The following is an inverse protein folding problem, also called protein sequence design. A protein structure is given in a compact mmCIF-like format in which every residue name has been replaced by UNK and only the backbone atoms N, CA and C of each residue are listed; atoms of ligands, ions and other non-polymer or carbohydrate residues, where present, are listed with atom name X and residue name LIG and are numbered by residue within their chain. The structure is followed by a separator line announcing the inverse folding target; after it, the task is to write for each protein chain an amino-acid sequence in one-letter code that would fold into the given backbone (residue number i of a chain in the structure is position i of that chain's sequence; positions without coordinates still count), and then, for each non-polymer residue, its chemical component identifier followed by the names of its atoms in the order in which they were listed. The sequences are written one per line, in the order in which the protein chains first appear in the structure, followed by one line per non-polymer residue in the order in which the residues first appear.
data_IF_449688185965
#
_entry.id   IF_449688185965
#
_cell.length_a   1.000
_cell.length_b   1.000
_cell.length_c   1.000
_cell.angle_alpha   90.00
_cell.angle_beta   90.00
_cell.angle_gamma   90.00
#
_symmetry.space_group_name_H-M   'P 1'
#
loop_
_entity.id
_entity.type
_entity.pdbx_description
1 polymer ?
#
# COMPACT_ATOMS: atom_id res chain seq x y z
N UNK A 1 -21.00 -2.94 -12.19
CA UNK A 1 -19.37 -1.90 -11.28
C UNK A 1 -19.70 -0.31 -11.82
N UNK A 2 -20.14 0.37 -11.08
CA UNK A 2 -20.63 1.68 -12.23
C UNK A 2 -19.08 2.77 -12.11
N UNK A 3 -18.50 3.04 -13.06
CA UNK A 3 -17.39 4.22 -13.31
C UNK A 3 -16.93 4.59 -12.21
N UNK A 4 -18.24 5.69 -12.04
CA UNK A 4 -18.16 6.39 -10.46
C UNK A 4 -17.29 5.55 -8.92
N UNK A 5 -17.64 4.46 -9.03
CA UNK A 5 -17.45 3.27 -7.80
C UNK A 5 -15.93 3.83 -7.94
N UNK A 6 -15.66 3.27 -9.25
CA UNK A 6 -13.81 3.16 -9.58
C UNK A 6 -13.11 4.43 -9.51
N UNK A 7 -13.98 5.24 -10.12
CA UNK A 7 -13.25 6.35 -9.82
C UNK A 7 -12.81 7.06 -7.97
N UNK A 8 -14.08 6.92 -7.61
CA UNK A 8 -13.98 7.22 -5.81
C UNK A 8 -12.71 5.91 -5.39
N UNK A 9 -13.16 4.77 -5.70
CA UNK A 9 -11.49 4.19 -4.88
C UNK A 9 -10.59 4.26 -5.35
N UNK A 10 -10.49 5.21 -6.76
CA UNK A 10 -9.02 4.93 -7.09
C UNK A 10 -8.35 6.36 -6.24
N UNK A 11 -9.55 7.38 -6.16
CA UNK A 11 -9.31 8.78 -5.82
C UNK A 11 -8.78 8.99 -4.37
N UNK A 12 -9.64 7.59 -3.76
CA UNK A 12 -9.43 6.94 -2.00
C UNK A 12 -8.11 6.86 -1.76
N UNK A 13 -7.51 6.27 -2.90
CA UNK A 13 -6.32 5.31 -2.48
C UNK A 13 -4.95 6.28 -3.11
N UNK A 14 -5.35 7.50 -4.36
CA UNK A 14 -4.02 7.88 -4.49
C UNK A 14 -4.00 9.45 -3.55
N UNK A 15 -5.00 9.80 -3.19
CA UNK A 15 -4.87 10.98 -2.27
C UNK A 15 -4.71 10.95 -0.96
N UNK A 16 -3.97 10.09 -0.17
CA UNK A 16 -3.27 10.36 0.75
C UNK A 16 -1.13 9.99 0.28
N UNK A 17 -1.42 9.20 -0.86
CA UNK A 17 -0.05 9.20 -1.37
C UNK A 17 0.64 10.71 -1.77
N UNK A 18 -0.44 11.12 -2.58
CA UNK A 18 -0.23 12.86 -3.27
C UNK A 18 -0.21 13.68 -2.07
N UNK A 19 -1.08 13.62 -1.12
CA UNK A 19 -0.83 14.80 -0.23
C UNK A 19 0.69 14.63 0.95
N UNK A 20 1.19 13.25 0.78
CA UNK A 20 2.17 12.92 1.46
C UNK A 20 3.75 13.36 0.34
N UNK A 21 3.45 13.13 -0.80
CA UNK A 21 4.23 13.13 -1.87
C UNK A 21 4.22 15.05 -1.28
N UNK A 22 3.66 16.07 -1.34
CA UNK A 22 3.14 17.25 -1.72
C UNK A 22 4.22 17.31 0.29
N UNK A 23 3.69 16.90 1.19
CA UNK A 23 4.04 17.41 2.33
C UNK A 23 5.89 17.58 2.21
N UNK A 24 6.22 16.18 1.84
CA UNK A 24 7.91 15.71 1.62
C UNK A 24 8.47 16.58 0.67
N UNK A 25 8.19 17.01 -0.37
CA UNK A 25 8.23 18.43 -1.16
C UNK A 25 8.44 19.64 -0.39
N UNK A 26 7.37 19.71 0.33
CA UNK A 26 7.30 21.26 0.94
C UNK A 26 8.37 21.28 1.90
N UNK A 27 8.78 20.05 3.06
CA UNK A 27 9.74 20.20 3.81
C UNK A 27 11.08 20.36 3.48
N UNK A 28 11.07 19.70 1.54
CA UNK A 28 12.35 19.61 0.94
C UNK A 28 12.74 21.09 0.72
N UNK A 29 11.47 21.16 0.20
CA UNK A 29 11.94 23.32 -0.28
C UNK A 29 12.01 24.34 0.86
N UNK A 30 11.50 23.68 2.07
CA UNK A 30 11.63 24.44 2.77
C UNK A 30 12.96 24.31 4.05
N UNK A 31 13.64 22.80 4.04
CA UNK A 31 15.13 22.55 4.31
C UNK A 31 16.06 23.73 3.16
N UNK A 32 15.93 23.77 2.11
CA UNK A 32 16.59 24.17 0.94
C UNK A 32 16.57 25.59 0.93
N UNK A 33 14.93 26.65 1.26
CA UNK A 33 15.29 27.64 1.58
C UNK A 33 15.94 28.15 2.99
N UNK A 34 15.84 27.30 4.12
CA UNK A 34 16.79 27.94 5.09
C UNK A 34 18.41 27.86 4.92
N UNK A 35 18.75 26.21 4.19
CA UNK A 35 20.21 26.21 3.62
C UNK A 35 20.87 27.26 3.28
N UNK A 36 21.98 27.27 3.40
CA UNK A 36 22.46 28.47 3.25
C UNK A 36 23.58 28.00 2.00
N UNK A 37 23.55 26.44 1.54
CA UNK A 37 23.88 25.77 0.49
C UNK A 37 23.33 25.98 -0.64
N UNK A 38 23.64 26.71 -1.81
CA UNK A 38 23.46 26.65 -2.75
C UNK A 38 23.61 25.43 -3.37
N UNK A 39 22.22 24.38 -3.69
CA UNK A 39 22.36 23.23 -4.53
C UNK A 39 22.94 23.65 -5.72
N UNK A 40 23.02 22.64 -6.89
CA UNK A 40 23.17 22.60 -8.35
C UNK A 40 22.07 21.80 -8.78
N UNK A 41 21.17 22.72 -9.86
CA UNK A 41 19.99 21.66 -10.03
C UNK A 41 20.04 20.00 -10.41
N UNK A 42 21.01 19.54 -10.86
CA UNK A 42 21.03 17.97 -10.49
C UNK A 42 20.88 17.50 -9.09
N UNK A 43 21.39 18.16 -8.05
CA UNK A 43 21.29 17.87 -7.06
C UNK A 43 19.90 17.29 -6.27
N UNK A 44 19.10 18.69 -6.81
CA UNK A 44 17.98 18.66 -6.60
C UNK A 44 16.94 17.83 -6.79
N UNK A 45 16.94 17.26 -8.32
CA UNK A 45 16.42 16.10 -8.81
C UNK A 45 16.80 14.72 -8.15
N UNK A 46 17.88 14.77 -7.72
CA UNK A 46 18.10 13.47 -7.44
C UNK A 46 17.61 13.16 -5.99
N UNK A 47 17.46 14.49 -5.16
CA UNK A 47 16.61 14.11 -4.03
C UNK A 47 14.82 13.86 -4.04
N UNK A 48 14.55 14.54 -4.89
CA UNK A 48 13.24 14.18 -5.33
C UNK A 48 13.19 12.33 -6.22
N UNK A 49 13.70 12.40 -7.00
CA UNK A 49 13.87 11.10 -7.26
C UNK A 49 13.78 10.26 -6.10
N UNK A 50 14.78 10.07 -5.10
CA UNK A 50 15.07 9.25 -4.39
C UNK A 50 13.61 9.10 -3.41
N UNK A 51 12.76 10.73 -2.91
CA UNK A 51 11.84 11.08 -2.25
C UNK A 51 10.64 9.81 -2.53
N UNK A 52 10.81 10.04 -3.99
CA UNK A 52 9.32 9.21 -4.70
C UNK A 52 9.24 7.72 -4.83
N UNK A 53 10.98 7.87 -4.30
CA UNK A 53 11.33 5.76 -4.80
C UNK A 53 10.77 5.07 -3.52
N UNK A 54 11.49 6.42 -2.35
CA UNK A 54 11.66 5.93 -0.83
C UNK A 54 9.78 5.66 -1.08
N UNK A 55 8.59 6.68 -1.24
CA UNK A 55 7.45 6.55 -0.93
C UNK A 55 6.74 5.33 -1.73
N UNK A 56 7.41 4.97 -2.68
CA UNK A 56 6.54 3.64 -3.62
C UNK A 56 6.81 2.90 -3.04
N UNK A 57 8.22 2.82 -2.93
CA UNK A 57 8.69 1.57 -2.24
C UNK A 57 8.25 1.22 -0.73
N UNK A 58 7.62 2.12 -0.18
CA UNK A 58 7.12 2.63 1.31
C UNK A 58 6.17 1.88 1.13
N UNK A 59 5.30 2.30 0.43
CA UNK A 59 3.69 1.88 0.06
C UNK A 59 3.36 0.70 -0.24
N UNK A 60 4.42 -0.22 -1.28
CA UNK A 60 4.25 -1.59 -1.71
C UNK A 60 4.42 -2.62 -0.48
N UNK A 61 5.27 -1.73 0.20
CA UNK A 61 6.00 -2.90 0.99
C UNK A 61 5.03 -2.85 2.36
N UNK A 62 4.05 -1.88 2.47
CA UNK A 62 2.98 -1.60 3.88
C UNK A 62 1.90 -2.29 3.00
N UNK A 63 1.43 -2.17 1.63
CA UNK A 63 0.25 -2.61 1.15
C UNK A 63 0.44 -4.73 0.94
N UNK A 64 2.17 -4.72 1.24
CA UNK A 64 2.24 -6.16 0.94
C UNK A 64 1.83 -7.17 1.88
N UNK A 65 1.58 -8.90 1.34
CA UNK A 65 2.11 -9.33 2.48
C UNK A 65 3.40 -10.00 2.99
N UNK A 66 2.73 -10.81 4.13
CA UNK A 66 4.34 -10.72 4.89
C UNK A 66 6.12 -11.09 4.05
N UNK A 67 5.82 -11.98 2.79
CA UNK A 67 6.56 -12.61 2.69
C UNK A 67 7.51 -11.85 1.38
N UNK A 68 6.48 -11.10 0.80
CA UNK A 68 7.39 -9.84 -0.62
C UNK A 68 8.13 -9.27 0.64
N UNK A 69 7.91 -8.68 1.31
CA UNK A 69 8.82 -7.33 2.30
C UNK A 69 9.93 -7.57 2.70
N UNK A 70 9.72 -8.72 2.87
CA UNK A 70 11.71 -9.32 3.38
C UNK A 70 12.22 -9.29 2.18
N UNK A 71 11.66 -9.82 1.10
CA UNK A 71 12.51 -9.91 -0.55
C UNK A 71 12.60 -8.13 -1.05
N UNK A 72 12.43 -7.38 -0.62
CA UNK A 72 11.98 -6.17 -1.02
C UNK A 72 12.77 -5.15 -0.19
N UNK A 73 12.98 -5.38 0.99
CA UNK A 73 13.83 -4.52 2.26
C UNK A 73 14.91 -5.16 1.71
N UNK A 74 15.47 -6.63 1.51
CA UNK A 74 16.80 -6.60 1.21
C UNK A 74 17.36 -6.62 0.32
N UNK A 75 16.12 -5.84 -1.21
CA UNK A 75 17.16 -5.53 -2.52
C UNK A 75 17.25 -4.15 -1.74
N UNK A 76 16.67 -3.50 -1.79
CA UNK A 76 16.59 -2.07 -1.52
C UNK A 76 17.40 -1.74 -0.56
N UNK A 77 18.12 -2.22 0.49
CA UNK A 77 18.97 -2.29 1.37
C UNK A 77 20.50 -3.03 0.27
N UNK A 78 20.53 -3.63 -0.48
CA UNK A 78 21.28 -4.49 -1.53
C UNK A 78 21.57 -3.27 -2.31
N UNK A 79 20.51 -2.54 -2.52
CA UNK A 79 20.71 -1.57 -3.91
C UNK A 79 21.61 0.17 -3.11
N UNK A 80 21.42 0.14 -2.07
CA UNK A 80 21.72 1.50 -1.11
C UNK A 80 23.10 1.49 -1.30
N UNK A 81 23.67 -0.20 -0.80
CA UNK A 81 24.80 -0.73 -0.48
C UNK A 81 25.55 -0.13 -1.85
N UNK A 82 25.16 -1.34 -2.88
CA UNK A 82 25.98 -0.98 -4.21
C UNK A 82 26.10 0.57 -4.66
N UNK A 83 25.01 1.22 -4.30
CA UNK A 83 25.34 2.91 -4.49
C UNK A 83 26.54 3.73 -3.80
N UNK A 84 26.11 3.35 -2.48
CA UNK A 84 26.80 4.33 -1.47
C UNK A 84 28.09 3.22 -2.18
N UNK A 85 28.98 2.21 -2.18
CA UNK A 85 30.22 1.64 -2.93
C UNK A 85 30.32 2.14 -3.95
N UNK A 86 29.91 2.27 -5.09
CA UNK A 86 29.77 2.93 -5.90
C UNK A 86 30.00 4.31 -5.72
N UNK A 87 29.96 4.97 -5.21
CA UNK A 87 29.66 6.83 -5.01
C UNK A 87 31.01 6.76 -4.12
N UNK A 88 31.33 5.96 -3.06
CA UNK A 88 32.84 6.33 -2.35
C UNK A 88 33.93 5.62 -3.41
N UNK A 89 34.26 4.79 -4.05
CA UNK A 89 34.93 4.23 -5.06
C UNK A 89 35.30 5.15 -6.72
N UNK A 90 34.75 6.44 -6.69
CA UNK A 90 34.87 7.33 -7.56
C UNK A 90 34.96 8.63 -7.01
N UNK A 91 36.38 8.84 -7.38
CA UNK A 91 37.06 10.25 -7.08
C UNK A 91 36.26 11.73 -7.19
N UNK A 92 35.11 11.28 -8.48
CA UNK A 92 34.61 12.43 -9.63
C UNK A 92 33.28 13.42 -8.64
N UNK A 93 33.01 12.34 -7.76
CA UNK A 93 31.79 12.42 -6.37
C UNK A 93 32.09 13.44 -5.29
N UNK A 94 33.33 13.67 -5.44
CA UNK A 94 33.62 14.34 -3.90
C UNK A 94 32.23 15.91 -3.61
N UNK A 95 31.80 16.28 -4.57
CA UNK A 95 31.02 17.56 -4.31
C UNK A 95 29.37 16.94 -4.48
N UNK A 96 29.36 15.43 -4.17
CA UNK A 96 28.14 14.58 -3.83
C UNK A 96 28.08 13.90 -2.54
N UNK A 97 29.47 14.03 -1.97
CA UNK A 97 29.13 13.19 -0.67
C UNK A 97 28.14 14.05 0.41
N UNK A 98 28.27 15.55 0.72
CA UNK A 98 27.28 16.38 1.51
C UNK A 98 26.02 15.43 0.90
N UNK A 99 25.37 15.29 -0.46
CA UNK A 99 23.90 15.50 -0.66
C UNK A 99 23.46 14.17 -0.73
N UNK A 100 24.55 12.51 -0.66
CA UNK A 100 24.25 11.90 -0.29
C UNK A 100 23.21 11.07 0.70
N UNK A 101 23.97 11.48 2.04
CA UNK A 101 23.25 11.20 3.39
C UNK A 101 22.07 11.87 3.64
N UNK A 102 22.00 13.37 2.85
CA UNK A 102 20.28 13.63 3.16
C UNK A 102 19.49 13.06 2.15
N UNK A 103 19.78 12.57 0.96
CA UNK A 103 18.99 11.27 0.09
C UNK A 103 19.10 9.99 0.61
N UNK A 104 19.65 9.59 0.87
CA UNK A 104 19.46 8.76 2.15
C UNK A 104 17.92 8.33 3.37
N UNK A 105 18.67 9.81 4.20
CA UNK A 105 17.49 9.94 5.14
C UNK A 105 16.41 10.41 4.62
N UNK A 106 16.01 11.35 3.12
CA UNK A 106 14.80 11.58 2.71
C UNK A 106 14.36 10.03 2.14
N UNK A 107 14.93 9.25 1.75
CA UNK A 107 14.43 7.76 1.10
C UNK A 107 14.02 7.27 2.28
N UNK A 108 14.41 7.03 3.32
CA UNK A 108 14.05 6.68 5.01
C UNK A 108 13.03 7.36 5.18
N UNK A 109 12.67 8.29 5.30
CA UNK A 109 11.24 9.21 5.61
C UNK A 109 10.51 9.14 5.01
N UNK A 110 10.49 8.88 4.16
CA UNK A 110 9.85 9.08 2.60
C UNK A 110 8.73 7.53 2.20
N UNK A 111 9.77 6.34 2.87
CA UNK A 111 9.85 4.79 3.20
C UNK A 111 8.80 4.61 3.94
N UNK A 112 9.09 5.29 5.64
CA UNK A 112 8.67 5.17 6.68
C UNK A 112 7.19 5.54 6.19
N UNK A 113 7.12 6.91 5.93
CA UNK A 113 5.34 7.71 5.38
C UNK A 113 4.29 6.74 4.38
N UNK A 114 5.56 6.31 3.33
CA UNK A 114 4.29 5.70 2.32
C UNK A 114 4.16 3.82 2.94
N UNK A 115 5.05 3.19 4.03
CA UNK A 115 4.79 2.24 4.76
C UNK A 115 3.83 2.32 6.21
N UNK A 116 3.48 3.46 6.49
CA UNK A 116 2.50 3.91 7.31
C UNK A 116 1.41 3.75 6.77
N UNK A 117 0.70 4.32 5.46
CA UNK A 117 -0.23 4.68 4.71
C UNK A 117 -0.70 2.93 3.88
N UNK A 118 0.62 2.44 3.73
CA UNK A 118 0.17 0.93 3.31
C UNK A 118 -0.42 -0.40 4.14
N UNK A 119 0.58 0.69 5.36
CA UNK A 119 -0.17 -0.31 6.20
C UNK A 119 -1.85 0.28 6.77
N UNK A 120 -1.93 1.28 6.77
CA UNK A 120 -3.20 1.28 7.21
C UNK A 120 -4.32 1.09 6.15
N UNK A 121 -4.21 1.31 5.15
CA UNK A 121 -5.02 -0.07 4.18
C UNK A 121 -4.90 -1.00 4.04
N UNK A 122 -3.99 -1.65 4.68
CA UNK A 122 -3.90 -3.13 5.02
C UNK A 122 -5.15 -3.61 5.74
N UNK A 123 -4.75 -3.06 6.72
CA UNK A 123 -5.88 -3.26 7.77
C UNK A 123 -7.09 -2.92 7.88
N UNK A 124 -7.45 -1.84 7.09
CA UNK A 124 -9.04 -2.42 6.72
C UNK A 124 -9.32 -3.54 5.51
N UNK A 125 -8.32 -3.30 4.29
CA UNK A 125 -8.94 -4.91 3.34
C UNK A 125 -8.81 -5.82 4.59
N UNK A 126 -7.92 -6.37 5.52
CA UNK A 126 -8.12 -7.49 6.00
C UNK A 126 -9.53 -7.86 7.35
N UNK A 127 -9.77 -6.02 7.86
CA UNK A 127 -11.14 -6.33 8.10
C UNK A 127 -12.06 -6.71 7.24
N UNK A 128 -12.51 -6.33 6.06
CA UNK A 128 -13.29 -6.71 5.26
C UNK A 128 -13.11 -8.07 4.35
N UNK A 129 -11.85 -8.83 4.71
CA UNK A 129 -11.14 -10.39 4.27
C UNK A 129 -11.99 -10.87 5.39
N UNK A 130 -11.40 -11.02 7.02
CA UNK A 130 -12.38 -11.46 7.56
C UNK A 130 -14.07 -11.56 7.70
N UNK A 131 -14.76 -10.65 7.59
CA UNK A 131 -15.97 -10.22 7.60
C UNK A 131 -16.60 -11.46 6.42
N UNK A 132 -15.92 -10.81 5.35
CA UNK A 132 -16.04 -12.09 3.83
C UNK A 132 -16.39 -13.64 4.20
N UNK A 133 -14.99 -13.76 4.93
CA UNK A 133 -14.67 -14.91 5.19
C UNK A 133 -16.17 -15.74 6.57
N UNK A 134 -15.95 -14.93 6.98
CA UNK A 134 -17.74 -15.29 8.33
C UNK A 134 -18.23 -15.30 7.61
N UNK A 135 -18.91 -14.79 6.64
CA UNK A 135 -20.32 -14.48 5.81
C UNK A 135 -20.32 -15.70 4.91
N UNK A 136 -18.86 -16.00 4.39
CA UNK A 136 -18.96 -17.24 3.68
C UNK A 136 -19.09 -19.15 4.39
N UNK A 137 -18.51 -19.14 5.48
CA UNK A 137 -18.51 -19.62 6.39
C UNK A 137 -20.07 -19.58 6.67
N UNK A 138 -21.08 -18.71 7.43
CA UNK A 138 -21.95 -18.72 7.54
C UNK A 138 -23.00 -19.19 6.34
N UNK A 139 -22.97 -18.57 5.20
CA UNK A 139 -24.03 -19.14 4.34
C UNK A 139 -23.25 -20.87 3.77
N UNK A 140 -22.20 -21.19 4.10
CA UNK A 140 -21.94 -22.36 3.89
C UNK A 140 -22.31 -23.58 4.46
N UNK A 141 -22.10 -23.25 5.92
CA UNK A 141 -22.91 -24.07 6.92
C UNK A 141 -24.55 -24.33 7.62
N UNK A 142 -24.91 -22.56 7.00
CA UNK A 142 -26.30 -22.82 7.22
C UNK A 142 -27.37 -22.38 6.92
N UNK A 143 -27.14 -21.51 5.21
CA UNK A 143 -27.93 -21.74 3.97
C UNK A 143 -27.96 -22.54 3.12
N UNK A 144 -26.56 -23.47 2.89
CA UNK A 144 -27.02 -23.79 1.88
C UNK A 144 -27.15 -25.49 2.92
N UNK A 145 -26.83 -25.62 4.11
CA UNK A 145 -27.62 -26.80 4.64
C UNK A 145 -29.54 -26.87 4.69
N UNK A 146 -29.59 -25.53 5.08
CA UNK A 146 -31.24 -25.25 5.18
C UNK A 146 -31.78 -25.75 3.22
N UNK A 147 -31.14 -25.05 2.72
CA UNK A 147 -31.72 -25.37 1.30
C UNK A 147 -31.70 -26.56 0.70
N UNK A 148 -30.29 -27.30 1.55
CA UNK A 148 -30.34 -29.18 0.88
C UNK A 148 -31.06 -29.84 1.54
N UNK A 149 -31.86 -29.37 2.59
CA UNK A 149 -32.93 -29.74 3.46
C UNK A 149 -34.46 -29.62 3.03
N UNK A 150 -34.39 -28.79 2.76
CA UNK A 150 -35.50 -27.97 1.89
C UNK A 150 -36.26 -28.78 0.49
N UNK A 151 -34.47 -28.92 -0.49
CA UNK A 151 -35.32 -29.45 -1.40
C UNK A 151 -35.40 -31.03 -1.27
N UNK A 152 -34.72 -31.53 -0.32
CA UNK A 152 -35.25 -33.23 0.29
C UNK A 152 -36.25 -33.50 0.49
N UNK A 153 -36.93 -32.31 1.78
CA UNK A 153 -38.05 -32.36 2.11
C UNK A 153 -39.44 -32.06 1.15
N UNK A 154 -38.94 -31.82 0.01
CA UNK A 154 -39.58 -31.68 -1.53
C UNK A 154 -40.01 -32.51 -2.43
N UNK A 155 -38.54 -33.14 -2.51
CA UNK A 155 -38.68 -34.34 -3.31
C UNK A 155 -39.20 -35.60 -2.32
N UNK A 156 -39.52 -35.60 -1.27
CA UNK A 156 -40.25 -36.84 -0.34
C UNK A 156 -41.71 -36.81 -0.12
N UNK A 157 -42.37 -35.76 -0.87
CA UNK A 157 -43.65 -34.84 -1.44
C UNK A 157 -43.91 -34.60 0.61
N UNK A 158 -43.34 -34.18 1.07
CA UNK A 158 -43.57 -33.33 2.19
C UNK A 158 -44.39 -31.69 2.07
N UNK A 159 -44.89 -31.29 2.71
CA UNK A 159 -45.13 -29.54 2.49
C UNK A 159 -44.22 -29.15 3.05
N UNK A 160 -43.92 -27.99 2.45
CA UNK A 160 -43.24 -27.05 2.90
C UNK A 160 -43.81 -26.58 4.62
N UNK A 161 -42.66 -26.24 5.67
CA UNK A 161 -43.49 -25.54 6.70
C UNK A 161 -44.22 -23.78 6.51
N UNK A 162 -45.02 -23.88 6.93
CA UNK A 162 -46.02 -22.63 7.30
C UNK A 162 -45.31 -21.41 7.30
N UNK A 163 -45.23 -20.56 6.65
CA UNK A 163 -44.35 -19.07 7.09
C UNK A 163 -42.87 -19.21 5.85
N UNK A 164 -42.43 -20.25 4.91
CA UNK A 164 -41.29 -20.41 4.45
C UNK A 164 -41.18 -19.27 3.14
N UNK A 165 -40.70 -18.31 3.47
CA UNK A 165 -39.56 -17.59 2.61
C UNK A 165 -38.72 -17.75 1.78
N UNK A 166 -38.75 -17.67 0.62
CA UNK A 166 -37.71 -18.39 0.00
C UNK A 166 -36.67 -17.31 -0.56
N UNK A 167 -35.59 -17.69 0.67
CA UNK A 167 -34.47 -17.14 0.36
C UNK A 167 -33.33 -16.63 -0.94
N UNK A 168 -34.09 -16.31 -2.09
CA UNK A 168 -33.85 -16.62 -3.25
C UNK A 168 -33.47 -14.29 -2.99
N UNK A 169 -32.69 -14.08 -2.74
CA UNK A 169 -31.98 -13.07 -3.27
C UNK A 169 -30.87 -12.91 -4.32
N UNK A 170 -31.22 -12.13 -5.59
CA UNK A 170 -30.31 -12.69 -6.44
C UNK A 170 -29.64 -11.08 -6.30
#
# INVERSE_FOLDING_TARGET
MKITDFLHALYGMFAPVTLMSFVLISAILGIMFLSKYKFQLGQVSFLVAFSLLGSVAGLITGVSQESIVGALLTGLLGLMTTLLTYMLGKESLIEWRTVIPMALILLMLSALGGLSIGAAYKKERSSYERKYSQWLLRYENVDLELCKAERLSVMNGGQLPIGYVPTIRH
#
